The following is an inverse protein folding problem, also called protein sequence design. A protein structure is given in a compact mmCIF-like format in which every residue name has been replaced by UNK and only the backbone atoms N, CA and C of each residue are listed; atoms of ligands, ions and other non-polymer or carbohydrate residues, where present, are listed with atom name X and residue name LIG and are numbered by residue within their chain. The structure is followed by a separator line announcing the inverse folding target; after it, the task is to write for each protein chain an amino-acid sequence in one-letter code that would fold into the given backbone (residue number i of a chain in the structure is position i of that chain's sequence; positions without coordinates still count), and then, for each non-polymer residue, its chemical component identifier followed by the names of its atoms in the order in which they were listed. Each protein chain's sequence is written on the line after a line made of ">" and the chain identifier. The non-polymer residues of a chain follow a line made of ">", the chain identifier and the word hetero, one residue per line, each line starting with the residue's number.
data_IF_132780536813
#
_entry.id   IF_132780536813
#
_cell.length_a   1.000
_cell.length_b   1.000
_cell.length_c   1.000
_cell.angle_alpha   90.00
_cell.angle_beta   90.00
_cell.angle_gamma   90.00
#
_symmetry.space_group_name_H-M   'P 1'
#
loop_
_entity.id
_entity.type
_entity.pdbx_description
1 polymer ?
#
# COMPACT_ATOMS: atom_id res chain seq x y z
N UNK A 1 -35.59 36.50 9.63
CA UNK A 1 -34.59 36.95 9.94
C UNK A 1 -33.20 36.21 8.86
N UNK A 2 -32.94 37.13 8.71
CA UNK A 2 -31.76 36.75 7.80
C UNK A 2 -30.15 36.54 8.10
N UNK A 3 -29.41 35.12 8.23
CA UNK A 3 -28.65 34.34 9.05
C UNK A 3 -27.69 35.49 9.00
N UNK A 4 -26.90 36.34 9.56
CA UNK A 4 -25.92 36.74 9.66
C UNK A 4 -24.36 36.44 8.88
N UNK A 5 -24.23 36.71 8.21
CA UNK A 5 -22.72 36.35 7.16
C UNK A 5 -21.68 35.81 7.73
N UNK A 6 -21.49 36.67 8.92
CA UNK A 6 -20.24 36.36 9.50
C UNK A 6 -20.94 34.97 10.84
N UNK A 7 -22.01 34.48 10.73
CA UNK A 7 -22.27 33.24 11.61
C UNK A 7 -22.61 31.91 10.51
N UNK A 8 -22.38 32.63 9.21
CA UNK A 8 -22.25 31.01 8.43
C UNK A 8 -20.66 30.95 8.18
N UNK A 9 -20.08 31.67 7.94
CA UNK A 9 -18.67 31.70 7.69
C UNK A 9 -18.18 30.85 9.12
N UNK A 10 -18.10 31.37 10.04
CA UNK A 10 -17.64 30.57 11.06
C UNK A 10 -18.31 29.18 11.59
N UNK A 11 -19.59 28.58 11.10
CA UNK A 11 -19.95 27.62 11.00
C UNK A 11 -18.76 26.33 9.74
N UNK A 12 -19.43 27.50 8.66
CA UNK A 12 -18.05 26.82 7.30
C UNK A 12 -16.84 26.35 7.84
N UNK A 13 -15.89 27.37 8.96
CA UNK A 13 -14.58 27.12 9.20
C UNK A 13 -14.67 26.55 10.35
N UNK A 14 -15.83 26.58 11.08
CA UNK A 14 -15.13 25.58 12.68
C UNK A 14 -15.51 24.38 12.36
N UNK A 15 -16.57 23.95 11.68
CA UNK A 15 -17.10 22.69 11.20
C UNK A 15 -16.04 21.26 10.48
N UNK A 16 -15.30 21.66 9.82
CA UNK A 16 -14.22 20.98 9.22
C UNK A 16 -12.88 20.48 9.98
N UNK A 17 -12.58 21.93 11.14
CA UNK A 17 -11.76 21.38 12.05
C UNK A 17 -11.91 20.96 13.17
N UNK A 18 -13.57 20.62 14.12
CA UNK A 18 -14.06 20.13 15.11
C UNK A 18 -14.30 18.64 14.17
N UNK A 19 -14.36 18.12 12.95
CA UNK A 19 -14.24 17.07 12.32
C UNK A 19 -13.20 16.38 12.24
N UNK A 20 -11.97 17.44 11.99
CA UNK A 20 -10.74 16.99 11.71
C UNK A 20 -10.04 16.39 13.11
N UNK A 21 -10.84 17.27 14.10
CA UNK A 21 -10.17 17.12 15.48
C UNK A 21 -10.53 15.80 16.10
N UNK A 22 -12.48 15.63 15.94
CA UNK A 22 -13.07 14.36 16.25
C UNK A 22 -12.65 13.27 15.47
N UNK A 23 -11.95 13.12 13.98
CA UNK A 23 -11.20 11.66 13.42
C UNK A 23 -9.71 11.33 13.95
N UNK A 24 -9.18 12.34 14.23
CA UNK A 24 -7.56 13.01 14.58
C UNK A 24 -7.87 12.05 16.41
N UNK A 25 -8.82 12.36 17.16
CA UNK A 25 -8.93 11.62 18.69
C UNK A 25 -9.53 10.55 18.21
N UNK A 26 -10.19 10.27 17.42
CA UNK A 26 -10.76 8.44 17.12
C UNK A 26 -9.68 7.95 16.61
N UNK A 27 -8.57 8.30 15.84
CA UNK A 27 -7.26 7.61 15.05
C UNK A 27 -6.23 7.58 16.40
N UNK A 28 -6.37 8.36 17.69
CA UNK A 28 -5.27 8.49 19.01
C UNK A 28 -5.97 7.27 19.57
N UNK A 29 -7.02 7.35 19.72
CA UNK A 29 -8.21 6.17 20.49
C UNK A 29 -7.87 4.96 20.09
N UNK A 30 -8.17 4.63 18.64
CA UNK A 30 -7.94 3.66 17.86
C UNK A 30 -6.72 2.82 18.56
N UNK A 31 -5.95 3.44 18.06
CA UNK A 31 -4.68 3.19 18.20
C UNK A 31 -4.10 2.78 19.13
N UNK A 32 -4.80 3.25 20.58
CA UNK A 32 -4.69 3.12 22.23
C UNK A 32 -5.50 1.55 22.48
N UNK A 33 -6.61 1.79 21.93
CA UNK A 33 -6.98 0.15 21.58
C UNK A 33 -6.13 -0.50 20.90
N UNK A 34 -5.11 -0.96 20.95
CA UNK A 34 -4.99 -2.47 20.79
C UNK A 34 -5.63 -3.31 20.81
N UNK A 35 -6.09 -4.16 19.59
CA UNK A 35 -6.87 -5.22 20.04
C UNK A 35 -6.28 -6.01 20.34
N UNK A 36 -6.19 -6.73 21.76
CA UNK A 36 -5.01 -7.51 21.87
C UNK A 36 -5.40 -8.96 21.02
N UNK A 37 -4.47 -9.23 20.05
CA UNK A 37 -4.50 -10.13 19.10
C UNK A 37 -4.75 -11.39 19.65
N UNK A 38 -6.27 -12.60 19.42
CA UNK A 38 -6.47 -13.57 20.37
C UNK A 38 -5.36 -14.31 20.39
N UNK A 39 -4.44 -14.27 19.93
CA UNK A 39 -3.52 -15.36 20.10
C UNK A 39 -2.23 -14.78 20.72
N UNK A 40 -1.94 -14.01 21.95
CA UNK A 40 -0.49 -13.37 22.61
C UNK A 40 0.18 -14.62 23.36
N UNK A 41 1.63 -15.44 21.99
CA UNK A 41 1.68 -16.21 23.02
C UNK A 41 2.44 -16.80 21.55
N UNK A 42 1.40 -17.16 20.53
CA UNK A 42 2.26 -17.51 19.00
C UNK A 42 2.15 -16.63 18.43
N UNK A 43 3.59 -16.96 17.02
CA UNK A 43 3.26 -16.03 16.10
C UNK A 43 2.05 -16.73 15.20
N UNK A 44 1.16 -15.85 15.36
CA UNK A 44 0.05 -15.69 14.40
C UNK A 44 0.17 -15.79 13.01
N UNK A 45 -0.34 -17.52 12.50
CA UNK A 45 -0.09 -17.42 11.55
C UNK A 45 -0.37 -16.87 10.52
N UNK A 46 0.31 -16.03 9.71
CA UNK A 46 0.07 -14.77 8.65
C UNK A 46 -0.83 -15.39 7.06
N UNK A 47 -1.69 -14.99 7.14
CA UNK A 47 -1.99 -14.60 5.87
C UNK A 47 -2.10 -14.61 4.52
N UNK A 48 -2.08 -15.24 3.31
CA UNK A 48 -1.83 -14.62 2.47
C UNK A 48 -1.40 -12.92 1.88
N UNK A 49 -0.86 -12.70 1.25
CA UNK A 49 -1.06 -11.14 1.11
C UNK A 49 -1.01 -10.02 2.66
N UNK A 50 -0.64 -10.92 3.56
CA UNK A 50 -0.30 -9.48 4.95
C UNK A 50 0.17 -8.13 4.88
N UNK A 51 1.25 -8.78 4.44
CA UNK A 51 2.51 -7.22 4.03
C UNK A 51 1.94 -6.60 3.10
N UNK A 52 1.12 -7.11 2.24
CA UNK A 52 0.95 -5.93 1.03
C UNK A 52 -0.51 -5.10 1.62
N UNK A 53 -2.06 -6.10 2.19
CA UNK A 53 -2.53 -5.63 3.37
C UNK A 53 -1.94 -4.19 4.54
N UNK A 54 -1.10 -4.33 4.96
CA UNK A 54 -0.36 -3.55 5.98
C UNK A 54 0.08 -1.90 4.99
N UNK A 55 0.48 -2.39 3.77
CA UNK A 55 0.93 -0.95 2.84
C UNK A 55 -0.37 -0.79 2.65
N UNK A 56 -1.22 -1.51 2.13
CA UNK A 56 -2.82 -0.77 1.68
C UNK A 56 -3.31 0.24 2.71
N UNK A 57 -3.34 0.00 4.05
CA UNK A 57 -3.59 -0.11 5.30
C UNK A 57 -3.45 1.36 5.91
N UNK A 58 -1.81 1.46 5.60
CA UNK A 58 -0.72 2.73 6.03
C UNK A 58 -0.99 3.69 4.44
N UNK A 59 -1.12 3.53 3.27
CA UNK A 59 -1.49 4.14 2.32
C UNK A 59 -2.72 4.87 2.38
N UNK A 60 -3.68 4.40 2.82
CA UNK A 60 -4.91 4.68 3.43
C UNK A 60 -4.99 5.76 4.21
N UNK A 61 -4.09 5.48 5.15
CA UNK A 61 -3.79 6.67 6.38
C UNK A 61 -3.25 7.74 5.90
N UNK A 62 -2.17 7.56 4.96
CA UNK A 62 -1.07 8.98 4.23
C UNK A 62 -2.39 9.86 3.27
N UNK A 63 -3.03 8.99 2.66
CA UNK A 63 -3.83 9.67 1.80
C UNK A 63 -4.90 10.54 2.49
N UNK A 64 -5.36 9.83 3.82
CA UNK A 64 -6.25 10.60 4.52
C UNK A 64 -5.91 11.79 5.17
N UNK A 65 -4.46 11.91 5.43
CA UNK A 65 -3.47 12.61 6.34
C UNK A 65 -3.46 13.68 5.96
N UNK A 66 -3.30 13.53 4.36
CA UNK A 66 -2.78 14.53 2.57
C UNK A 66 -4.41 15.20 2.81
N UNK A 67 -5.23 13.98 2.59
CA UNK A 67 -6.50 15.25 2.29
C UNK A 67 -7.01 15.92 3.58
N UNK A 68 -6.46 15.41 4.77
CA UNK A 68 -7.05 16.54 6.07
C UNK A 68 -5.71 17.89 6.11
N UNK A 69 -4.95 17.74 5.50
CA UNK A 69 -3.62 18.43 5.18
C UNK A 69 -3.81 19.50 4.22
N UNK A 70 -5.10 19.48 3.06
CA UNK A 70 -5.91 20.31 2.51
C UNK A 70 -7.21 20.64 2.74
N UNK A 71 -7.77 20.63 3.68
CA UNK A 71 -9.19 21.01 4.16
C UNK A 71 -8.51 21.95 4.94
N UNK A 72 -7.26 22.10 5.78
CA UNK A 72 -7.47 23.01 6.50
C UNK A 72 -6.72 24.99 5.91
N UNK A 73 -5.83 24.43 4.98
CA UNK A 73 -5.47 25.79 4.14
C UNK A 73 -6.83 26.36 3.14
N UNK A 74 -7.35 25.59 2.47
CA UNK A 74 -8.61 25.78 1.68
C UNK A 74 -9.73 26.79 2.97
N UNK A 75 -10.17 26.56 3.99
CA UNK A 75 -10.73 27.07 4.85
C UNK A 75 -9.90 28.33 5.39
N UNK A 76 -9.00 28.26 5.92
CA UNK A 76 -8.08 29.39 6.41
C UNK A 76 -8.13 30.79 4.86
N UNK A 77 -7.99 30.31 3.79
CA UNK A 77 -7.84 30.99 2.13
C UNK A 77 -9.67 31.74 2.53
N UNK A 78 -10.52 30.68 2.60
CA UNK A 78 -12.11 31.41 1.82
C UNK A 78 -12.44 32.79 3.41
N UNK A 79 -11.88 32.10 4.23
CA UNK A 79 -11.91 33.35 5.23
C UNK A 79 -11.51 34.63 5.52
N UNK A 80 -10.26 34.40 4.47
CA UNK A 80 -8.96 35.45 3.96
C UNK A 80 -9.88 36.34 3.08
N UNK A 81 -9.97 34.88 1.67
CA UNK A 81 -10.79 35.65 1.00
C UNK A 81 -12.29 36.48 1.08
N UNK A 82 -12.67 36.10 2.20
CA UNK A 82 -14.30 36.86 2.63
C UNK A 82 -13.89 37.99 3.25
N UNK A 83 -13.30 38.62 3.93
CA UNK A 83 -12.12 39.09 5.41
C UNK A 83 -11.95 40.68 3.87
N UNK A 84 -11.27 39.88 3.06
CA UNK A 84 -10.81 41.19 2.02
C UNK A 84 -11.68 41.50 1.17
N UNK A 85 -12.25 41.10 0.85
CA UNK A 85 -13.39 41.66 -0.04
C UNK A 85 -14.65 42.44 0.18
N UNK A 86 -15.22 41.79 1.82
CA UNK A 86 -16.28 42.69 2.66
C UNK A 86 -15.38 44.20 3.03
N UNK A 87 -14.27 43.90 3.79
CA UNK A 87 -14.18 45.63 3.99
C UNK A 87 -13.01 46.42 3.01
N UNK A 88 -12.49 45.63 1.93
CA UNK A 88 -12.09 46.46 0.80
C UNK A 88 -10.65 47.33 1.04
N UNK A 89 -9.94 46.66 2.73
CA UNK A 89 -9.02 46.85 3.02
C UNK A 89 -7.51 46.70 2.40
N UNK A 90 -7.27 45.49 1.74
CA UNK A 90 -5.96 44.85 1.26
C UNK A 90 -5.96 45.44 -0.50
N UNK A 91 -4.53 45.06 -0.54
CA UNK A 91 -3.65 44.93 -1.64
C UNK A 91 -4.00 44.25 -2.70
N UNK A 92 -4.15 44.84 -3.74
CA UNK A 92 -4.68 43.20 -5.23
C UNK A 92 -3.43 42.49 -5.15
N UNK A 93 -2.32 42.76 -5.43
CA UNK A 93 -0.93 41.88 -5.45
C UNK A 93 -0.78 40.74 -4.12
N UNK A 94 -1.18 41.39 -2.99
CA UNK A 94 -0.79 40.72 -1.94
C UNK A 94 -1.90 39.46 -1.76
N UNK A 95 -3.05 39.58 -2.23
CA UNK A 95 -3.71 38.35 -2.58
C UNK A 95 -3.87 37.52 -3.49
N UNK A 96 -3.64 38.04 -4.82
CA UNK A 96 -2.72 37.54 -5.80
C UNK A 96 -1.62 36.37 -5.52
N UNK A 97 -1.00 36.85 -4.86
CA UNK A 97 0.40 36.21 -4.52
C UNK A 97 0.38 35.23 -3.49
N UNK A 98 -0.45 35.21 -2.60
CA UNK A 98 -1.20 34.53 -1.85
C UNK A 98 -2.18 32.98 -2.56
N UNK A 99 -2.72 33.48 -3.12
CA UNK A 99 -3.68 32.86 -3.95
C UNK A 99 -2.85 31.64 -4.83
N UNK A 100 -1.54 32.26 -5.84
CA UNK A 100 -0.37 31.75 -6.29
C UNK A 100 -0.30 30.32 -5.27
N UNK A 101 0.25 30.71 -4.34
CA UNK A 101 0.84 29.55 -3.06
C UNK A 101 -0.14 29.04 -3.06
N UNK A 102 -0.94 29.53 -2.50
CA UNK A 102 -2.01 28.02 -2.66
C UNK A 102 -1.91 26.87 -2.93
N UNK A 103 -2.27 27.50 -4.70
CA UNK A 103 -2.68 27.19 -5.66
C UNK A 103 -1.67 25.59 -5.60
N UNK A 104 -0.08 26.94 -5.81
CA UNK A 104 1.11 25.78 -6.13
C UNK A 104 1.02 24.23 -4.85
N UNK A 105 0.53 25.00 -3.72
CA UNK A 105 0.62 23.65 -2.73
C UNK A 105 -0.26 22.57 -2.72
N UNK A 106 -1.67 22.96 -3.07
CA UNK A 106 -2.58 22.27 -4.24
C UNK A 106 -2.31 20.72 -4.97
N UNK A 107 -1.50 21.97 -5.69
CA UNK A 107 -0.90 21.30 -6.83
C UNK A 107 0.22 20.10 -6.84
N UNK A 108 0.87 20.37 -6.05
CA UNK A 108 2.13 19.60 -5.16
C UNK A 108 1.41 18.42 -4.54
N UNK A 109 0.73 18.63 -3.55
CA UNK A 109 0.08 17.66 -2.17
C UNK A 109 -1.12 16.94 -3.61
N UNK A 110 -1.88 17.75 -3.79
CA UNK A 110 -2.52 17.12 -5.09
C UNK A 110 -1.93 15.69 -5.94
N UNK A 111 -0.49 16.09 -6.89
CA UNK A 111 0.04 15.46 -7.40
C UNK A 111 1.00 14.55 -6.45
N UNK A 112 0.94 14.05 -5.05
CA UNK A 112 1.49 13.34 -4.07
C UNK A 112 0.26 12.13 -4.16
N UNK A 113 -0.91 12.89 -3.70
CA UNK A 113 -2.37 12.03 -3.91
C UNK A 113 -2.28 10.90 -5.10
N UNK A 114 -2.42 11.72 -6.22
CA UNK A 114 -2.25 10.77 -7.06
C UNK A 114 -1.41 9.73 -7.58
N UNK A 115 -0.43 9.85 -6.62
CA UNK A 115 0.85 8.89 -6.88
C UNK A 115 0.23 7.72 -5.70
N UNK A 116 0.06 8.21 -4.32
CA UNK A 116 -0.60 7.46 -3.48
C UNK A 116 -1.60 6.58 -3.86
N UNK A 117 -2.66 7.46 -4.34
CA UNK A 117 -3.76 6.56 -5.10
C UNK A 117 -3.45 5.12 -5.92
N UNK A 118 -2.57 5.42 -6.58
CA UNK A 118 -2.00 4.73 -7.81
C UNK A 118 -0.91 3.49 -7.47
N UNK A 119 -0.09 3.59 -5.93
CA UNK A 119 0.56 3.05 -5.30
C UNK A 119 -0.79 1.77 -4.36
N UNK A 120 -1.49 2.11 -4.56
CA UNK A 120 -2.85 1.48 -3.43
C UNK A 120 -3.29 0.43 -4.84
N UNK A 121 -3.14 0.81 -5.66
CA UNK A 121 -3.61 -0.20 -6.87
C UNK A 121 -2.78 -1.06 -6.89
N UNK A 122 -1.39 -1.07 -7.29
CA UNK A 122 -0.27 -1.73 -7.45
C UNK A 122 -0.05 -2.27 -6.39
N UNK A 123 -0.23 -2.28 -5.16
CA UNK A 123 -0.39 -2.75 -3.86
C UNK A 123 -2.05 -4.07 -3.69
N UNK A 124 -3.04 -3.60 -4.49
CA UNK A 124 -4.25 -4.34 -4.52
C UNK A 124 -3.88 -5.49 -5.09
N UNK A 125 -3.81 -5.38 -6.84
CA UNK A 125 -3.03 -5.96 -7.95
C UNK A 125 -2.09 -7.59 -7.44
N UNK A 126 -1.10 -7.31 -6.11
CA UNK A 126 -0.10 -7.80 -5.90
C UNK A 126 -1.08 -8.86 -5.02
N UNK A 127 -1.80 -7.89 -3.86
CA UNK A 127 -2.55 -8.74 -2.53
C UNK A 127 -3.53 -9.61 -3.36
N UNK A 128 -3.98 -9.57 -4.56
CA UNK A 128 -4.82 -10.72 -5.07
C UNK A 128 -4.45 -11.90 -5.89
N UNK A 129 -3.12 -11.44 -6.21
CA UNK A 129 -2.72 -12.31 -6.72
C UNK A 129 -1.70 -13.39 -5.74
N UNK A 130 -1.35 -12.86 -4.61
CA UNK A 130 -0.72 -13.66 -3.57
C UNK A 130 -2.11 -14.56 -2.74
N UNK A 131 -3.13 -13.83 -2.90
CA UNK A 131 -4.21 -14.64 -2.46
C UNK A 131 -4.79 -15.74 -3.14
N UNK A 132 -4.55 -15.36 -4.53
CA UNK A 132 -5.02 -16.05 -5.72
C UNK A 132 -4.23 -17.58 -5.83
N UNK A 133 -2.86 -17.31 -5.57
CA UNK A 133 -2.22 -18.03 -5.28
C UNK A 133 -2.58 -19.29 -3.94
N UNK A 134 -2.41 -18.53 -3.14
CA UNK A 134 -3.15 -19.50 -1.91
C UNK A 134 -4.08 -20.21 -2.42
N UNK A 135 -5.28 -20.16 -2.51
CA UNK A 135 -6.49 -20.73 -3.05
C UNK A 135 -6.06 -21.88 -4.27
N UNK A 136 -5.13 -21.80 -5.23
CA UNK A 136 -4.85 -22.91 -5.71
C UNK A 136 -4.15 -23.73 -4.85
N UNK A 137 -2.79 -23.43 -3.89
CA UNK A 137 -1.73 -24.07 -3.23
C UNK A 137 -2.52 -24.80 -1.83
N UNK A 138 -3.98 -24.76 -2.07
CA UNK A 138 -4.78 -25.13 -0.66
C UNK A 138 -4.68 -26.67 -0.90
N UNK A 139 -5.26 -27.17 -2.17
CA UNK A 139 -5.54 -28.59 -2.06
C UNK A 139 -4.03 -29.60 -1.87
N UNK A 140 -2.71 -28.77 -1.58
CA UNK A 140 -1.33 -29.42 -1.61
C UNK A 140 -1.50 -30.09 -0.12
N UNK A 141 -2.56 -29.12 0.83
CA UNK A 141 -2.88 -29.20 2.52
C UNK A 141 -2.91 -30.98 2.61
N UNK A 142 -3.67 -31.32 1.69
CA UNK A 142 -4.29 -32.54 1.65
C UNK A 142 -3.45 -33.80 0.82
N UNK A 143 -2.23 -33.60 0.65
CA UNK A 143 -0.90 -34.36 -0.38
C UNK A 143 0.28 -34.04 0.92
N UNK A 144 -0.58 -33.78 2.01
CA UNK A 144 1.05 -33.48 3.22
C UNK A 144 1.90 -32.42 3.00
N UNK A 145 2.06 -31.46 2.25
CA UNK A 145 2.50 -30.41 2.30
C UNK A 145 2.01 -29.14 3.46
N UNK A 146 2.95 -28.74 4.14
CA UNK A 146 2.55 -27.72 4.97
C UNK A 146 3.19 -26.19 4.13
N UNK A 147 2.00 -25.59 4.44
CA UNK A 147 1.51 -24.16 3.64
C UNK A 147 2.22 -22.89 4.47
N UNK A 148 3.12 -22.10 4.03
CA UNK A 148 3.20 -21.06 5.14
C UNK A 148 2.87 -19.70 3.93
N UNK A 149 2.47 -18.90 4.68
CA UNK A 149 1.85 -17.44 3.79
C UNK A 149 2.75 -16.16 4.54
N UNK A 150 3.32 -15.57 3.18
CA UNK A 150 3.47 -14.29 3.89
C UNK A 150 4.82 -14.42 4.96
N UNK A 151 6.10 -15.31 4.78
CA UNK A 151 6.80 -15.73 5.50
C UNK A 151 7.65 -14.99 5.97
N UNK A 152 8.09 -14.45 7.15
CA UNK A 152 9.51 -13.27 7.40
C UNK A 152 9.99 -14.04 8.52
N UNK A 153 11.59 -13.89 7.72
CA UNK A 153 13.02 -14.61 8.52
C UNK A 153 13.88 -13.46 8.17
N UNK A 154 14.26 -13.44 9.44
CA UNK A 154 15.56 -12.72 9.59
C UNK A 154 15.14 -11.30 8.91
N UNK A 155 15.83 -10.57 8.09
CA UNK A 155 15.31 -9.28 7.40
C UNK A 155 14.56 -9.58 5.89
N UNK A 156 14.55 -10.69 5.69
CA UNK A 156 13.63 -11.30 3.96
C UNK A 156 12.40 -11.50 4.14
N UNK A 157 11.50 -11.95 3.57
CA UNK A 157 10.48 -11.94 3.05
C UNK A 157 9.88 -12.77 1.77
N UNK A 158 9.18 -14.06 2.25
CA UNK A 158 9.02 -15.00 1.06
C UNK A 158 7.34 -14.97 1.05
N UNK A 159 6.61 -15.04 -0.23
CA UNK A 159 5.41 -14.97 -0.23
C UNK A 159 4.48 -16.32 0.00
N UNK A 160 4.85 -17.24 -0.44
CA UNK A 160 4.62 -18.84 -0.16
C UNK A 160 5.67 -19.23 0.29
N UNK A 161 5.52 -20.43 1.56
CA UNK A 161 6.97 -21.17 1.41
C UNK A 161 5.98 -22.64 1.40
N UNK A 162 5.98 -23.52 0.74
CA UNK A 162 5.81 -25.42 0.96
C UNK A 162 6.97 -26.35 1.81
N UNK A 163 6.58 -27.23 2.66
CA UNK A 163 7.48 -27.96 3.08
C UNK A 163 6.56 -29.61 2.71
N UNK A 164 7.15 -30.61 2.78
CA UNK A 164 7.14 -31.55 2.85
C UNK A 164 8.71 -32.45 2.70
N UNK A 165 8.46 -33.42 3.13
CA UNK A 165 9.75 -34.53 3.08
C UNK A 165 10.25 -34.94 1.79
N UNK A 166 9.89 -33.97 0.38
CA UNK A 166 10.51 -33.76 -0.51
C UNK A 166 11.14 -32.65 -0.48
N UNK A 167 11.07 -31.72 0.51
CA UNK A 167 12.03 -30.49 0.65
C UNK A 167 11.24 -29.31 1.02
N UNK A 168 11.65 -28.35 0.64
CA UNK A 168 11.38 -27.27 0.71
C UNK A 168 11.25 -26.53 -0.83
N UNK A 169 10.09 -25.62 -0.64
CA UNK A 169 9.92 -24.76 -2.16
C UNK A 169 9.23 -23.55 -1.53
N UNK A 170 10.23 -22.26 -2.27
CA UNK A 170 9.83 -21.01 -2.01
C UNK A 170 9.00 -20.40 -3.70
N UNK A 171 8.26 -19.87 -2.97
CA UNK A 171 7.41 -19.43 -3.79
C UNK A 171 6.69 -18.10 -3.80
N UNK A 172 7.29 -17.61 -5.09
CA UNK A 172 7.16 -15.86 -5.06
C UNK A 172 6.25 -15.81 -6.31
N UNK A 173 5.06 -14.74 -5.76
CA UNK A 173 4.05 -14.49 -6.88
C UNK A 173 4.16 -13.06 -7.29
N UNK A 174 4.01 -13.23 -8.92
CA UNK A 174 4.77 -12.07 -9.70
C UNK A 174 3.26 -11.60 -10.67
N UNK A 175 2.80 -10.84 -10.02
CA UNK A 175 1.60 -9.99 -10.60
C UNK A 175 1.77 -8.97 -11.89
N UNK A 176 2.55 -8.98 -12.93
CA UNK A 176 2.95 -8.03 -13.38
C UNK A 176 1.74 -6.59 -14.19
N UNK A 177 2.75 -5.74 -13.78
CA UNK A 177 1.19 -4.39 -14.40
C UNK A 177 1.22 -4.57 -16.30
N UNK A 178 -0.03 -4.26 -15.95
CA UNK A 178 0.62 -3.57 -18.12
C UNK A 178 0.49 -2.25 -18.30
N UNK A 179 0.96 -2.25 -19.34
CA UNK A 179 1.17 -0.84 -19.42
C UNK A 179 -0.15 0.11 -20.29
N UNK A 180 -0.12 1.53 -19.48
CA UNK A 180 -1.11 2.22 -20.09
C UNK A 180 -1.13 2.34 -21.80
N UNK A 181 -2.57 1.72 -21.78
CA UNK A 181 -2.59 2.24 -23.31
C UNK A 181 -2.31 0.72 -23.96
N UNK A 182 -1.85 -0.19 -23.34
CA UNK A 182 -2.04 -1.77 -23.77
C UNK A 182 -3.16 -2.46 -23.83
N UNK A 183 -3.46 -2.74 -25.17
CA UNK A 183 -5.05 -3.29 -25.61
C UNK A 183 -4.47 -4.47 -26.35
N UNK A 184 -3.90 -5.63 -25.94
CA UNK A 184 -4.09 -7.13 -26.64
C UNK A 184 -5.08 -7.57 -25.62
N UNK A 185 -5.70 -8.13 -26.84
CA UNK A 185 -6.87 -9.17 -26.23
C UNK A 185 -6.32 -10.54 -25.97
N UNK A 186 -4.99 -10.92 -26.38
CA UNK A 186 -4.66 -12.40 -26.46
C UNK A 186 -4.48 -12.07 -24.72
N UNK A 187 -4.75 -13.55 -24.17
CA UNK A 187 -3.99 -13.98 -23.16
C UNK A 187 -2.59 -13.79 -22.96
N UNK A 188 -1.74 -12.63 -22.09
CA UNK A 188 -0.84 -12.52 -22.49
C UNK A 188 0.60 -13.61 -22.00
N UNK A 189 0.37 -14.04 -23.06
CA UNK A 189 1.38 -14.98 -22.68
C UNK A 189 3.26 -14.56 -22.75
N UNK A 190 3.61 -15.61 -21.38
CA UNK A 190 4.94 -14.84 -21.10
C UNK A 190 6.07 -16.01 -21.02
N UNK A 191 7.01 -15.82 -22.00
CA UNK A 191 8.32 -16.61 -22.19
C UNK A 191 9.49 -16.35 -21.58
N UNK A 192 9.33 -17.72 -21.18
CA UNK A 192 10.85 -17.71 -20.14
C UNK A 192 11.72 -18.15 -20.88
N UNK A 193 13.08 -17.89 -21.40
CA UNK A 193 14.32 -18.14 -22.44
C UNK A 193 15.59 -18.59 -21.11
N UNK A 194 14.59 -19.23 -19.95
CA UNK A 194 16.33 -19.89 -18.53
C UNK A 194 16.95 -18.78 -17.95
N UNK A 195 16.47 -17.59 -18.39
CA UNK A 195 17.33 -16.45 -17.83
C UNK A 195 16.46 -15.03 -17.62
N UNK A 196 15.13 -14.89 -18.07
CA UNK A 196 14.74 -13.50 -18.15
C UNK A 196 12.85 -14.13 -18.42
N UNK A 197 12.10 -13.10 -18.33
CA UNK A 197 10.75 -13.55 -18.71
C UNK A 197 10.44 -12.19 -19.73
N UNK A 198 10.02 -12.33 -20.71
CA UNK A 198 9.45 -12.01 -22.17
C UNK A 198 7.99 -12.06 -21.83
N UNK A 199 7.47 -10.56 -21.30
CA UNK A 199 6.52 -10.26 -21.57
C UNK A 199 6.19 -9.67 -22.95
N UNK A 200 4.74 -9.22 -23.43
CA UNK A 200 4.19 -8.74 -24.46
C UNK A 200 4.81 -7.04 -24.22
N UNK A 201 5.01 -6.56 -23.55
CA UNK A 201 5.55 -4.94 -23.43
C UNK A 201 7.29 -4.67 -23.33
N UNK A 202 7.52 -5.96 -22.62
CA UNK A 202 9.17 -6.03 -22.39
C UNK A 202 9.79 -6.98 -21.59
N UNK A 203 11.38 -7.14 -21.53
CA UNK A 203 11.74 -7.98 -21.06
C UNK A 203 12.02 -7.86 -19.26
N UNK A 204 11.71 -8.66 -18.68
CA UNK A 204 12.42 -8.72 -16.98
C UNK A 204 13.29 -9.96 -16.92
N UNK A 205 14.23 -9.44 -15.77
CA UNK A 205 14.61 -10.16 -14.77
C UNK A 205 14.62 -10.38 -13.42
N UNK A 206 14.22 -9.32 -12.97
CA UNK A 206 14.18 -8.69 -11.91
C UNK A 206 13.39 -9.73 -10.39
N UNK A 207 12.41 -10.56 -11.42
CA UNK A 207 11.37 -11.48 -10.46
C UNK A 207 12.31 -12.54 -10.13
N UNK A 208 12.85 -13.07 -10.96
CA UNK A 208 14.19 -13.78 -10.90
C UNK A 208 15.13 -14.11 -10.36
N UNK A 209 15.72 -13.05 -10.04
CA UNK A 209 16.70 -12.34 -9.31
C UNK A 209 16.19 -12.47 -7.57
N UNK A 210 14.77 -11.53 -7.71
CA UNK A 210 14.54 -11.54 -6.56
C UNK A 210 13.85 -13.41 -5.59
N UNK A 211 13.80 -14.18 -6.45
CA UNK A 211 13.46 -15.60 -5.99
C UNK A 211 14.12 -15.75 -5.67
N UNK A 212 15.75 -15.88 -6.22
CA UNK A 212 16.81 -16.97 -6.35
C UNK A 212 17.56 -16.23 -4.53
N UNK A 213 17.67 -15.06 -4.70
CA UNK A 213 18.03 -14.20 -3.66
C UNK A 213 17.38 -15.04 -2.25
N UNK A 214 15.79 -14.66 -2.45
CA UNK A 214 15.06 -14.61 -1.23
C UNK A 214 15.13 -16.58 -0.80
N UNK A 215 14.96 -17.74 -1.96
CA UNK A 215 15.44 -18.74 -1.84
C UNK A 215 16.85 -19.15 -1.17
N UNK A 216 18.03 -18.54 -1.65
CA UNK A 216 19.43 -18.29 -0.45
C UNK A 216 19.22 -17.80 0.38
N UNK A 217 18.59 -16.76 0.80
CA UNK A 217 18.58 -16.24 2.19
C UNK A 217 17.59 -17.40 3.44
N UNK A 218 16.66 -17.93 2.65
CA UNK A 218 15.81 -18.87 3.44
C UNK A 218 16.31 -19.89 3.80
N UNK A 219 18.19 -20.34 2.49
CA UNK A 219 18.51 -21.45 3.20
C UNK A 219 19.38 -21.81 4.03
N UNK A 220 20.31 -20.20 4.33
CA UNK A 220 21.34 -19.47 5.10
C UNK A 220 20.59 -19.90 6.18
N UNK A 221 19.36 -19.30 6.32
CA UNK A 221 19.04 -18.97 7.45
C UNK A 221 18.49 -20.30 8.22
N UNK A 222 18.16 -21.32 7.58
CA UNK A 222 17.09 -22.79 7.97
C UNK A 222 18.90 -22.87 8.20
N UNK A 223 19.71 -23.47 7.53
CA UNK A 223 21.16 -23.38 8.60
C UNK A 223 21.58 -22.88 9.24
N UNK A 224 21.77 -21.75 9.33
CA UNK A 224 22.19 -21.32 11.05
C UNK A 224 21.20 -21.70 12.00
N UNK A 225 19.61 -22.11 12.09
CA UNK A 225 18.99 -22.59 12.63
C UNK A 225 18.93 -24.22 13.38
N UNK A 226 19.02 -24.52 12.09
CA UNK A 226 19.24 -26.34 12.15
C UNK A 226 20.25 -26.75 12.73
N UNK A 227 21.76 -26.12 11.86
CA UNK A 227 22.95 -26.80 11.51
C UNK A 227 23.00 -27.94 10.15
N UNK A 228 21.76 -27.97 9.73
CA UNK A 228 22.06 -28.63 8.28
C UNK A 228 21.92 -28.29 6.87
N UNK A 229 21.70 -28.45 5.71
CA UNK A 229 21.61 -27.91 5.19
C UNK A 229 20.74 -28.75 4.44
N UNK A 230 19.49 -28.08 3.73
CA UNK A 230 18.26 -28.58 3.42
C UNK A 230 18.05 -27.90 1.65
N UNK A 231 17.72 -28.71 0.98
CA UNK A 231 17.57 -28.11 -0.27
C UNK A 231 16.16 -27.59 -0.64
N UNK A 232 16.53 -26.04 -0.90
CA UNK A 232 15.54 -25.56 -1.39
C UNK A 232 15.16 -25.15 -2.99
N UNK A 233 14.16 -24.88 -3.04
CA UNK A 233 13.37 -25.09 -4.89
C UNK A 233 12.42 -23.67 -4.97
N UNK A 234 13.70 -22.83 -5.52
CA UNK A 234 12.79 -21.61 -5.96
C UNK A 234 11.53 -21.76 -7.26
N UNK A 235 10.58 -21.32 -6.93
CA UNK A 235 9.55 -21.39 -7.94
C UNK A 235 8.94 -20.38 -8.35
N UNK A 236 8.82 -19.40 -9.65
CA UNK A 236 8.01 -18.17 -10.03
C UNK A 236 6.86 -18.80 -10.20
N UNK A 237 5.71 -17.86 -9.76
CA UNK A 237 4.22 -17.53 -10.03
C UNK A 237 3.73 -16.21 -10.91
N UNK A 238 2.98 -17.11 -11.92
CA UNK A 238 2.69 -15.40 -12.88
C UNK A 238 1.25 -15.67 -13.07
#
# INVERSE_FOLDING_TARGET
>A
MLISPHLILTLVLLGPGILAGYIFLKKIQQNRVRLTEPLEGGTAIRLPGHSLLEKIEKTHEEVADKILFLIFPTLIHALVFYAFFEERTGNEWTFVFLFGIETGIIALVGFRLWRLLKEIEVFRLGFRGEVFVSQILQPLTLMGYRVFHDLEFGSSKIDHVLMNDSGIFCLETETPEKPKGYRSKSLSEVIYDGSSLQYPWGKDTAPLKHLQRNASALAKYLREQIGESIPIYPILLL
#
